data_IF_245656618676
#
_entry.id   IF_245656618676
#
_cell.length_a   1.000
_cell.length_b   1.000
_cell.length_c   1.000
_cell.angle_alpha   90.00
_cell.angle_beta   90.00
_cell.angle_gamma   90.00
#
_symmetry.space_group_name_H-M   'P 1'
#
loop_
_entity.id
_entity.type
_entity.pdbx_description
1 polymer ?
#
# COMPACT_ATOMS: atom_id res chain seq x y z
N UNK A 1 -26.28 28.92 43.73
CA UNK A 1 -24.89 28.72 43.79
C UNK A 1 -24.58 27.27 42.64
N UNK A 2 -23.92 27.59 40.94
CA UNK A 2 -23.23 27.15 40.19
C UNK A 2 -22.64 25.35 40.82
N UNK A 3 -22.79 24.68 40.81
CA UNK A 3 -22.13 23.25 41.64
C UNK A 3 -20.98 22.98 39.82
N UNK A 4 -19.75 23.27 40.25
CA UNK A 4 -18.80 22.40 39.26
C UNK A 4 -19.24 21.02 39.15
N UNK A 5 -19.03 20.76 37.99
CA UNK A 5 -19.39 19.03 37.71
C UNK A 5 -17.82 18.38 37.27
N UNK A 6 -17.29 17.53 38.06
CA UNK A 6 -15.76 17.57 37.94
C UNK A 6 -15.46 16.74 36.28
N UNK A 7 -14.63 16.97 35.56
CA UNK A 7 -13.98 17.05 34.53
C UNK A 7 -14.47 15.28 34.44
N UNK A 8 -15.21 14.61 33.10
CA UNK A 8 -15.01 13.49 32.84
C UNK A 8 -13.87 12.79 32.51
N UNK A 9 -13.30 11.99 32.45
CA UNK A 9 -12.01 12.05 31.25
C UNK A 9 -12.00 10.26 31.60
N UNK A 10 -11.94 9.63 30.24
CA UNK A 10 -11.95 8.05 30.38
C UNK A 10 -10.35 7.77 30.28
N UNK A 11 -9.94 6.28 29.99
CA UNK A 11 -8.94 6.01 30.38
C UNK A 11 -8.32 5.73 28.33
N UNK A 12 -7.32 4.94 28.28
CA UNK A 12 -6.64 5.44 26.47
C UNK A 12 -7.51 3.61 26.10
N UNK A 13 -8.10 4.42 24.79
CA UNK A 13 -8.94 3.26 24.07
C UNK A 13 -8.74 2.21 23.96
N UNK A 14 -9.53 1.27 23.96
CA UNK A 14 -9.18 -0.17 23.10
C UNK A 14 -8.13 -0.13 21.80
N UNK A 15 -6.99 -0.83 21.73
CA UNK A 15 -6.05 -1.56 20.88
C UNK A 15 -6.43 -1.63 19.56
N UNK A 16 -6.08 -0.90 18.36
CA UNK A 16 -6.33 -1.01 17.18
C UNK A 16 -6.79 -2.83 16.64
N UNK A 17 -7.18 -2.95 15.78
CA UNK A 17 -7.72 -4.11 15.01
C UNK A 17 -6.36 -4.48 14.32
N UNK A 18 -5.62 -5.91 14.30
CA UNK A 18 -4.72 -6.45 13.61
C UNK A 18 -4.63 -6.47 11.78
N UNK A 19 -3.76 -5.13 11.54
CA UNK A 19 -4.06 -4.34 10.22
C UNK A 19 -4.62 -3.44 9.78
N UNK A 20 -5.33 -2.80 10.76
CA UNK A 20 -5.93 -1.72 11.59
C UNK A 20 -5.35 -0.77 11.48
N UNK A 21 -6.16 0.29 11.17
CA UNK A 21 -5.53 1.61 11.74
C UNK A 21 -6.39 2.60 13.22
N UNK A 22 -5.99 3.49 13.64
CA UNK A 22 -6.89 4.20 14.67
C UNK A 22 -6.00 5.83 14.59
N UNK A 23 -7.22 6.58 14.71
CA UNK A 23 -7.05 7.73 14.54
C UNK A 23 -7.44 8.59 15.85
N UNK A 24 -6.82 8.73 16.59
CA UNK A 24 -7.04 9.45 18.07
C UNK A 24 -6.09 10.63 18.11
N UNK A 25 -6.57 11.85 18.98
CA UNK A 25 -6.37 13.28 18.75
C UNK A 25 -5.45 13.13 20.41
N UNK A 26 -5.50 12.04 21.30
CA UNK A 26 -4.45 12.18 22.33
C UNK A 26 -5.98 12.09 23.73
N UNK A 27 -6.60 12.86 23.26
CA UNK A 27 -7.72 13.76 24.38
C UNK A 27 -8.78 12.30 24.70
N UNK A 28 -8.86 12.47 26.10
CA UNK A 28 -9.46 11.31 26.41
C UNK A 28 -11.00 12.33 27.62
N UNK A 29 -11.19 13.10 27.22
CA UNK A 29 -12.38 13.86 27.51
C UNK A 29 -13.72 13.48 26.98
N UNK A 30 -15.09 13.56 27.74
CA UNK A 30 -15.98 13.12 27.56
C UNK A 30 -16.11 13.71 26.28
N UNK A 31 -17.01 13.24 25.14
CA UNK A 31 -16.88 13.19 23.45
C UNK A 31 -16.27 13.34 22.71
N UNK A 32 -15.00 12.43 23.22
CA UNK A 32 -13.81 12.27 22.84
C UNK A 32 -14.12 11.23 21.88
N UNK A 33 -13.46 11.46 20.22
CA UNK A 33 -13.87 10.25 19.67
C UNK A 33 -12.68 9.41 19.02
N UNK A 34 -12.23 8.42 18.50
CA UNK A 34 -11.64 7.53 18.27
C UNK A 34 -12.12 6.93 16.72
N UNK A 35 -11.42 7.15 15.52
CA UNK A 35 -11.83 6.11 14.46
C UNK A 35 -11.08 5.19 14.17
N UNK A 36 -11.55 3.90 13.91
CA UNK A 36 -10.83 2.91 13.64
C UNK A 36 -11.33 2.23 12.00
N UNK A 37 -10.13 1.69 11.12
CA UNK A 37 -10.01 0.83 10.04
C UNK A 37 -9.61 -0.27 10.28
N UNK A 38 -9.85 -1.26 9.35
CA UNK A 38 -9.58 -2.42 9.23
C UNK A 38 -8.26 -2.48 8.17
N UNK A 39 -7.75 -1.48 7.39
CA UNK A 39 -7.03 -1.37 6.84
C UNK A 39 -7.83 -2.02 5.44
N UNK A 40 -7.13 -1.95 4.11
CA UNK A 40 -7.51 -1.56 2.42
C UNK A 40 -8.34 -2.42 2.27
N UNK A 41 -7.64 -4.12 2.90
CA UNK A 41 -8.28 -4.97 2.14
C UNK A 41 -9.01 -6.39 3.49
N UNK A 42 -9.78 -5.50 4.61
CA UNK A 42 -10.77 -6.32 5.46
C UNK A 42 -11.85 -5.12 5.88
N UNK A 43 -12.81 -5.61 6.30
CA UNK A 43 -14.01 -4.96 6.53
C UNK A 43 -14.19 -5.02 8.15
N UNK A 44 -15.29 -4.40 8.63
CA UNK A 44 -16.09 -4.58 10.05
C UNK A 44 -16.75 -5.28 9.81
N UNK A 45 -17.48 -6.85 10.25
CA UNK A 45 -18.82 -7.03 10.17
C UNK A 45 -19.23 -7.06 11.64
N UNK A 46 -20.54 -5.84 11.48
CA UNK A 46 -21.86 -5.98 12.58
C UNK A 46 -21.93 -7.64 13.10
N UNK A 47 -21.64 -7.85 14.01
CA UNK A 47 -21.69 -9.19 14.63
C UNK A 47 -23.59 -9.42 14.25
N UNK A 48 -24.40 -8.34 14.20
CA UNK A 48 -26.01 -8.59 14.73
C UNK A 48 -26.54 -8.93 13.13
N UNK A 49 -26.03 -7.87 12.37
CA UNK A 49 -26.91 -7.87 10.75
C UNK A 49 -26.13 -8.59 9.96
N UNK A 50 -24.39 -8.72 10.41
CA UNK A 50 -23.58 -9.15 9.11
C UNK A 50 -23.11 -8.38 8.12
N UNK A 51 -23.64 -6.75 8.29
CA UNK A 51 -23.26 -6.02 7.70
C UNK A 51 -21.41 -5.56 7.89
N UNK A 52 -21.27 -5.19 6.27
CA UNK A 52 -19.46 -4.73 5.95
C UNK A 52 -19.55 -3.46 6.12
N UNK A 53 -18.63 -2.89 6.52
CA UNK A 53 -17.98 -0.86 6.94
C UNK A 53 -16.92 -1.10 7.09
N UNK A 54 -16.26 0.26 6.51
CA UNK A 54 -14.81 0.21 6.22
C UNK A 54 -14.22 0.72 7.47
N UNK A 55 -15.20 1.92 8.13
CA UNK A 55 -14.73 2.72 9.73
C UNK A 55 -15.60 2.29 10.48
N UNK A 56 -15.15 2.27 11.73
CA UNK A 56 -15.81 2.36 13.42
C UNK A 56 -15.28 3.60 14.04
N UNK A 57 -16.29 3.82 14.50
CA UNK A 57 -15.60 5.40 15.22
C UNK A 57 -16.56 4.95 17.02
N UNK A 58 -15.21 5.22 18.00
CA UNK A 58 -16.18 5.14 19.20
C UNK A 58 -16.19 6.40 20.11
N UNK A 59 -16.28 6.66 20.91
CA UNK A 59 -16.91 7.83 21.71
C UNK A 59 -16.83 7.34 22.99
N UNK A 60 -15.96 8.66 23.81
CA UNK A 60 -16.02 8.26 25.65
C UNK A 60 -16.77 9.08 25.94
N UNK A 61 -17.77 8.20 26.36
CA UNK A 61 -19.02 7.94 27.48
C UNK A 61 -18.65 8.72 28.72
N UNK A 62 -19.91 9.59 29.16
CA UNK A 62 -20.20 10.40 30.95
C UNK A 62 -19.66 9.23 31.65
N UNK A 63 -19.98 8.07 31.68
CA UNK A 63 -19.28 6.86 32.48
C UNK A 63 -18.03 6.70 32.46
N UNK A 64 -17.08 7.18 31.89
CA UNK A 64 -15.87 7.22 31.77
C UNK A 64 -15.38 5.66 30.62
N UNK A 65 -16.41 5.32 30.70
CA UNK A 65 -15.92 4.00 28.78
C UNK A 65 -16.19 4.75 27.76
N UNK A 66 -15.88 3.89 27.19
CA UNK A 66 -15.77 3.97 25.38
C UNK A 66 -17.11 3.56 25.04
N UNK A 67 -17.62 4.13 24.50
CA UNK A 67 -19.16 2.97 23.46
C UNK A 67 -18.56 1.79 22.91
N UNK A 68 -19.36 0.87 23.08
CA UNK A 68 -19.01 -0.77 22.86
C UNK A 68 -19.04 -1.08 21.50
N UNK A 69 -18.65 -0.32 21.03
CA UNK A 69 -18.71 -0.31 18.94
C UNK A 69 -17.49 -1.50 18.56
N UNK A 70 -15.90 -2.39 19.35
CA UNK A 70 -15.67 -2.83 19.22
C UNK A 70 -16.28 -4.38 18.65
N UNK A 71 -17.24 -4.38 19.44
CA UNK A 71 -17.84 -6.34 19.18
C UNK A 71 -17.69 -6.38 18.29
N UNK A 72 -17.82 -6.02 16.76
CA UNK A 72 -17.27 -6.16 15.61
C UNK A 72 -16.16 -6.28 15.07
N UNK A 73 -16.04 -7.52 13.91
CA UNK A 73 -14.82 -8.26 14.17
C UNK A 73 -14.25 -7.72 12.94
N UNK A 74 -13.14 -7.21 12.45
CA UNK A 74 -12.25 -6.96 11.16
C UNK A 74 -12.32 -8.64 10.72
N UNK A 75 -12.66 -8.53 9.35
CA UNK A 75 -12.47 -9.91 8.46
C UNK A 75 -12.10 -9.26 7.69
N UNK A 76 -11.03 -10.61 6.81
CA UNK A 76 -10.68 -9.87 5.33
C UNK A 76 -12.02 -10.52 4.32
N UNK A 77 -11.93 -9.14 3.82
CA UNK A 77 -12.52 -9.23 1.85
C UNK A 77 -12.21 -9.17 0.85
N UNK A 78 -10.43 -9.12 0.89
CA UNK A 78 -9.79 -9.63 -0.54
C UNK A 78 -8.21 -10.13 0.46
N UNK A 79 -7.83 -10.45 -0.45
CA UNK A 79 -6.09 -10.92 -0.48
C UNK A 79 -5.64 -10.07 -0.97
N UNK A 80 -4.32 -9.64 -0.22
CA UNK A 80 -3.37 -8.18 -0.65
C UNK A 80 -1.93 -8.89 -1.45
N UNK A 81 -1.54 -10.22 -1.64
CA UNK A 81 -0.66 -10.37 -2.55
C UNK A 81 -0.68 -11.52 -3.34
N UNK A 82 -0.78 -11.42 -4.45
CA UNK A 82 -0.54 -12.68 -5.46
C UNK A 82 1.10 -13.16 -5.74
N UNK A 83 0.72 -14.74 -4.99
CA UNK A 83 2.01 -15.09 -4.96
C UNK A 83 2.53 -15.36 -6.30
N UNK A 84 3.88 -15.09 -6.62
CA UNK A 84 4.41 -14.89 -8.14
C UNK A 84 5.30 -16.06 -7.93
N UNK A 85 5.02 -17.05 -8.70
CA UNK A 85 5.58 -18.21 -8.85
C UNK A 85 7.34 -17.98 -9.65
N UNK A 86 8.25 -19.09 -8.63
CA UNK A 86 9.42 -18.62 -9.16
C UNK A 86 9.85 -18.59 -10.24
N UNK A 87 10.82 -18.05 -11.10
CA UNK A 87 11.43 -17.59 -12.19
C UNK A 87 11.41 -18.77 -12.70
N UNK A 88 12.35 -19.93 -12.85
CA UNK A 88 12.58 -21.38 -12.90
C UNK A 88 11.49 -22.02 -13.51
N UNK A 89 10.20 -21.63 -12.72
CA UNK A 89 9.00 -22.57 -13.22
C UNK A 89 8.28 -22.36 -14.96
N UNK A 90 8.58 -21.11 -15.27
CA UNK A 90 7.91 -20.30 -16.50
C UNK A 90 6.50 -20.37 -16.23
N UNK A 91 5.69 -20.21 -14.73
CA UNK A 91 4.98 -20.39 -14.77
C UNK A 91 4.26 -18.75 -15.30
N UNK A 92 2.91 -18.65 -15.49
CA UNK A 92 2.36 -17.70 -15.83
C UNK A 92 1.07 -17.13 -15.59
N UNK A 93 0.86 -16.42 -15.00
CA UNK A 93 -0.70 -16.28 -14.40
C UNK A 93 -1.43 -16.27 -15.49
N UNK A 94 -3.03 -16.17 -15.32
CA UNK A 94 -3.90 -16.18 -16.67
C UNK A 94 -5.01 -15.54 -16.02
N UNK A 95 -5.21 -14.46 -16.16
CA UNK A 95 -6.43 -13.80 -15.56
C UNK A 95 -8.06 -14.97 -16.01
N UNK A 96 -8.81 -14.72 -15.13
CA UNK A 96 -9.80 -15.34 -15.92
C UNK A 96 -10.32 -14.30 -17.02
N UNK A 97 -11.33 -14.96 -17.75
CA UNK A 97 -11.82 -14.04 -19.24
C UNK A 97 -12.66 -12.64 -18.34
N UNK A 98 -12.21 -11.37 -18.30
CA UNK A 98 -13.12 -10.47 -18.05
C UNK A 98 -12.52 -9.79 -16.53
N UNK A 99 -11.43 -9.99 -16.13
CA UNK A 99 -10.69 -10.00 -15.09
C UNK A 99 -9.24 -9.33 -15.11
N UNK A 100 -9.35 -7.80 -14.95
CA UNK A 100 -8.21 -7.19 -14.91
C UNK A 100 -7.69 -7.76 -13.68
N UNK A 101 -6.20 -8.37 -13.87
CA UNK A 101 -5.47 -8.57 -12.33
C UNK A 101 -4.14 -8.67 -12.63
N UNK A 102 -3.62 -7.57 -12.61
CA UNK A 102 -1.86 -7.30 -12.44
C UNK A 102 -1.44 -7.99 -11.24
N UNK A 103 -0.12 -9.08 -12.23
CA UNK A 103 0.50 -9.79 -11.08
C UNK A 103 1.76 -8.39 -10.66
N UNK A 104 1.89 -8.92 -9.10
CA UNK A 104 3.45 -8.39 -8.51
C UNK A 104 4.29 -9.31 -9.15
N UNK A 105 5.37 -8.24 -9.87
CA UNK A 105 6.35 -8.93 -10.88
C UNK A 105 7.92 -8.33 -10.14
N UNK A 106 9.34 -8.93 -9.98
CA UNK A 106 10.22 -8.92 -9.98
C UNK A 106 10.90 -7.80 -9.46
N UNK A 107 10.06 -6.46 -9.15
CA UNK A 107 10.72 -5.67 -9.11
C UNK A 107 10.59 -4.82 -7.80
N UNK A 108 11.01 -4.23 -6.87
CA UNK A 108 11.28 -4.05 -5.72
C UNK A 108 9.72 -2.68 -5.95
N UNK A 109 8.62 -2.76 -5.93
CA UNK A 109 7.54 -1.64 -5.64
C UNK A 109 7.21 -1.08 -4.45
N UNK A 110 7.67 0.18 -4.09
CA UNK A 110 7.41 0.88 -2.98
C UNK A 110 6.34 2.23 -2.88
N UNK A 111 5.40 2.08 -1.81
CA UNK A 111 4.17 3.07 -1.67
C UNK A 111 4.66 3.60 -0.62
N UNK A 112 5.02 4.90 -0.92
CA UNK A 112 5.36 5.70 0.25
C UNK A 112 5.00 7.15 0.18
N UNK A 113 4.44 8.27 1.35
CA UNK A 113 4.00 9.36 1.22
C UNK A 113 4.90 10.47 2.18
N UNK A 114 5.37 10.77 1.25
CA UNK A 114 6.52 11.92 1.31
C UNK A 114 6.42 13.10 2.38
N UNK A 115 7.12 13.17 3.09
CA UNK A 115 8.68 13.02 3.24
C UNK A 115 8.97 11.59 3.93
N UNK A 116 9.55 11.03 3.48
CA UNK A 116 10.36 9.20 3.91
C UNK A 116 11.93 9.03 3.51
N UNK A 117 11.89 8.17 4.49
CA UNK A 117 13.59 7.54 3.86
C UNK A 117 13.09 6.12 3.56
N UNK A 118 13.70 5.01 2.65
CA UNK A 118 13.55 4.31 1.92
C UNK A 118 14.78 3.42 1.90
N UNK A 119 15.12 2.24 2.99
CA UNK A 119 16.29 1.34 2.64
C UNK A 119 15.88 0.53 1.18
N UNK A 120 17.15 0.77 0.59
CA UNK A 120 16.92 0.28 -0.70
C UNK A 120 18.42 -0.98 -0.43
N UNK A 121 17.77 -2.29 -1.24
CA UNK A 121 18.55 -3.74 -1.13
C UNK A 121 20.04 -3.28 -1.77
N UNK A 122 21.24 -3.83 -1.28
CA UNK A 122 22.25 -3.51 -1.28
C UNK A 122 22.70 -3.77 -2.76
N UNK A 123 22.20 -4.42 -3.47
CA UNK A 123 22.43 -5.17 -4.78
C UNK A 123 21.96 -4.03 -5.86
N UNK A 124 21.31 -3.02 -5.47
CA UNK A 124 20.67 -1.67 -6.33
C UNK A 124 22.03 -0.95 -6.64
N UNK A 125 21.92 -1.06 -8.06
CA UNK A 125 22.35 -0.04 -8.67
C UNK A 125 23.86 -0.38 -9.82
N UNK A 126 24.02 -1.94 -9.98
CA UNK A 126 24.44 -2.95 -11.16
C UNK A 126 23.36 -2.97 -12.15
N UNK A 127 22.91 -2.04 -12.53
CA UNK A 127 22.31 -2.63 -13.52
C UNK A 127 20.18 -2.53 -13.87
N UNK A 128 20.36 -2.08 -12.28
CA UNK A 128 18.54 -1.90 -11.81
C UNK A 128 18.25 -0.78 -12.28
N UNK A 129 16.85 -0.49 -12.33
CA UNK A 129 16.31 0.93 -12.78
C UNK A 129 15.54 1.64 -11.34
N UNK A 130 14.93 2.54 -11.12
CA UNK A 130 14.16 3.18 -10.00
C UNK A 130 13.03 3.52 -11.51
N UNK A 131 11.85 3.44 -10.85
CA UNK A 131 10.91 3.67 -11.42
C UNK A 131 10.05 4.46 -10.05
N UNK A 132 9.69 5.54 -10.52
CA UNK A 132 8.62 6.66 -9.07
C UNK A 132 7.64 6.91 -9.48
N UNK A 133 6.45 6.41 -9.04
CA UNK A 133 5.64 6.58 -9.36
C UNK A 133 4.17 7.04 -8.13
N UNK A 134 3.88 8.49 -8.15
CA UNK A 134 2.99 9.12 -7.67
C UNK A 134 2.48 10.32 -7.50
N UNK A 135 1.46 10.67 -6.81
CA UNK A 135 0.38 12.44 -6.93
C UNK A 135 1.73 13.25 -5.82
N UNK A 136 1.39 14.38 -5.86
CA UNK A 136 1.50 15.12 -4.95
C UNK A 136 0.43 15.98 -5.40
N UNK A 137 0.00 15.99 -4.05
CA UNK A 137 -1.41 16.37 -3.91
C UNK A 137 -1.35 18.09 -3.76
N UNK A 138 -2.00 18.91 -4.64
CA UNK A 138 -2.26 20.24 -4.87
C UNK A 138 -1.98 21.27 -3.71
N UNK A 139 -1.44 21.35 -3.35
CA UNK A 139 -0.83 22.48 -2.00
C UNK A 139 -1.32 23.96 -3.15
N UNK A 140 -2.89 24.10 -3.36
CA UNK A 140 -3.29 25.17 -3.51
C UNK A 140 -3.53 25.94 -2.19
N UNK A 141 -3.11 27.20 -1.99
CA UNK A 141 -2.96 28.28 -1.13
C UNK A 141 -4.88 28.90 -0.58
N UNK A 142 -5.20 29.38 -0.01
CA UNK A 142 -6.79 29.94 0.09
C UNK A 142 -6.76 30.69 -1.38
N UNK A 143 -5.97 31.15 -1.86
CA UNK A 143 -6.41 32.43 -3.01
C UNK A 143 -5.99 31.59 -4.30
N UNK A 144 -5.90 30.30 -4.32
CA UNK A 144 -5.29 29.71 -5.88
C UNK A 144 -4.48 29.74 -6.41
N UNK A 145 -3.12 29.96 -6.16
CA UNK A 145 -1.61 30.51 -6.15
C UNK A 145 -1.43 29.26 -5.54
N UNK A 146 -0.52 28.55 -7.07
CA UNK A 146 0.68 27.41 -6.48
C UNK A 146 1.82 27.57 -5.52
N UNK A 147 1.40 27.56 -4.37
CA UNK A 147 2.32 28.04 -3.18
C UNK A 147 3.73 27.19 -2.89
N UNK A 148 4.38 26.95 -3.61
CA UNK A 148 5.57 25.80 -3.72
C UNK A 148 6.90 27.06 -3.38
N UNK A 149 6.68 27.19 -2.12
CA UNK A 149 8.02 28.03 -1.73
C UNK A 149 9.33 27.69 -2.27
N UNK A 150 10.02 28.12 -3.33
CA UNK A 150 11.19 27.81 -4.05
C UNK A 150 12.29 27.11 -3.11
N UNK A 151 12.26 26.66 -2.28
CA UNK A 151 12.84 26.14 -0.35
C UNK A 151 12.35 24.66 -0.46
N UNK A 152 11.09 24.47 -0.90
CA UNK A 152 10.16 23.04 -0.15
C UNK A 152 10.05 22.41 -1.43
N UNK A 153 10.72 22.48 -2.70
CA UNK A 153 10.44 21.53 -3.98
C UNK A 153 10.24 19.93 -3.29
N UNK A 154 9.41 19.33 -4.01
CA UNK A 154 9.41 17.77 -3.65
C UNK A 154 11.31 17.11 -4.31
N UNK A 155 11.66 16.57 -3.20
CA UNK A 155 13.15 16.62 -3.13
C UNK A 155 13.28 14.72 -2.77
N UNK A 156 13.74 13.93 -3.62
CA UNK A 156 14.07 12.87 -3.28
C UNK A 156 15.94 12.18 -3.40
N UNK A 157 16.22 11.68 -2.48
CA UNK A 157 17.53 11.45 -2.12
C UNK A 157 17.87 10.29 -1.89
N UNK A 158 19.20 9.90 -2.48
CA UNK A 158 19.89 8.50 -2.30
C UNK A 158 20.93 8.64 -1.78
N UNK A 159 21.73 8.30 -0.89
CA UNK A 159 22.90 7.83 0.11
C UNK A 159 23.16 6.52 -0.35
N UNK A 160 24.46 6.19 0.04
CA UNK A 160 25.29 4.84 0.22
C UNK A 160 25.16 4.17 1.48
N UNK A 161 25.82 3.42 1.82
CA UNK A 161 25.81 2.56 3.12
C UNK A 161 26.88 3.47 4.17
N UNK A 162 27.82 4.52 3.68
CA UNK A 162 28.22 5.48 4.42
C UNK A 162 27.79 6.93 4.64
N UNK A 163 26.58 6.88 4.24
CA UNK A 163 25.54 7.57 4.63
C UNK A 163 26.07 9.46 3.69
N UNK A 164 26.43 8.72 2.94
CA UNK A 164 26.81 10.18 1.50
C UNK A 164 25.65 10.18 1.07
N UNK A 165 25.30 11.21 0.20
CA UNK A 165 24.87 11.36 -0.84
C UNK A 165 25.26 11.37 -2.36
N UNK A 166 24.18 10.03 -3.15
CA UNK A 166 24.96 9.89 -3.98
C UNK A 166 24.06 10.33 -5.63
N UNK A 167 22.77 10.78 -5.28
CA UNK A 167 22.07 11.10 -5.94
C UNK A 167 21.01 12.54 -5.40
N UNK A 168 20.60 13.44 -6.32
CA UNK A 168 19.49 14.31 -5.62
C UNK A 168 18.52 14.62 -6.85
N UNK A 169 17.30 14.54 -6.78
CA UNK A 169 16.27 14.41 -7.73
C UNK A 169 15.48 15.61 -7.18
N UNK A 170 15.16 17.02 -7.45
CA UNK A 170 14.05 18.03 -7.32
C UNK A 170 13.57 18.14 -8.64
N UNK A 171 12.23 17.66 -8.09
CA UNK A 171 10.65 18.18 -8.74
C UNK A 171 10.31 19.41 -8.56
N UNK A 172 10.17 20.21 -9.85
CA UNK A 172 9.38 21.51 -9.94
C UNK A 172 8.22 21.37 -10.69
N UNK A 173 7.01 20.88 -10.04
CA UNK A 173 6.05 20.76 -10.56
C UNK A 173 5.35 21.88 -11.64
N UNK A 174 5.27 23.22 -10.86
CA UNK A 174 5.20 24.44 -11.52
C UNK A 174 5.94 24.58 -13.15
N UNK A 175 6.86 24.43 -13.04
CA UNK A 175 7.61 23.73 -14.58
C UNK A 175 7.49 22.71 -15.25
N UNK A 176 7.15 21.55 -14.56
CA UNK A 176 7.56 20.49 -15.01
C UNK A 176 8.77 19.98 -15.63
N UNK A 177 9.77 20.20 -14.53
CA UNK A 177 11.01 19.89 -14.74
C UNK A 177 11.15 19.01 -13.77
N UNK A 178 12.47 17.91 -14.03
CA UNK A 178 13.19 17.52 -13.15
C UNK A 178 14.30 17.63 -12.79
N UNK A 179 15.24 18.12 -12.02
CA UNK A 179 16.58 18.07 -11.69
C UNK A 179 17.40 17.15 -11.21
N UNK A 180 18.38 16.39 -11.72
CA UNK A 180 19.32 15.66 -11.32
C UNK A 180 20.47 16.13 -11.11
N UNK A 181 21.08 15.68 -9.88
CA UNK A 181 22.60 15.91 -9.68
C UNK A 181 23.15 15.58 -8.47
N UNK A 182 24.37 15.15 -8.64
CA UNK A 182 25.31 14.09 -7.52
C UNK A 182 26.55 15.10 -7.67
N UNK A 183 26.21 15.15 -5.98
CA UNK A 183 27.73 15.38 -5.57
C UNK A 183 29.21 14.59 -5.97
N UNK A 184 28.88 13.36 -6.32
CA UNK A 184 30.02 12.53 -6.82
C UNK A 184 30.87 12.59 -8.37
N UNK A 185 29.84 13.06 -8.62
CA UNK A 185 30.13 13.48 -10.13
C UNK A 185 29.44 14.54 -11.06
N UNK A 186 30.09 16.00 -10.53
CA UNK A 186 29.32 17.29 -10.25
C UNK A 186 29.11 18.04 -11.59
N UNK A 187 30.17 17.22 -13.16
CA UNK A 187 30.20 17.85 -14.29
C UNK A 187 29.38 17.26 -15.01
N UNK A 188 27.80 16.17 -14.50
CA UNK A 188 27.06 15.56 -15.35
C UNK A 188 25.94 16.28 -14.68
N UNK A 189 25.23 17.38 -14.08
CA UNK A 189 24.25 17.53 -13.67
C UNK A 189 23.19 17.75 -15.09
N UNK A 190 22.18 17.32 -15.06
CA UNK A 190 21.55 17.07 -16.31
C UNK A 190 19.79 17.66 -15.94
N UNK A 191 19.30 18.39 -16.29
CA UNK A 191 17.75 18.98 -16.13
C UNK A 191 17.27 17.90 -17.91
N UNK A 192 15.29 17.49 -17.37
CA UNK A 192 14.75 17.01 -18.27
C UNK A 192 13.51 17.51 -17.75
N UNK A 193 12.66 17.41 -18.79
CA UNK A 193 11.13 17.82 -18.88
C UNK A 193 10.42 16.15 -19.03
N UNK A 194 8.96 16.59 -17.61
CA UNK A 194 8.91 15.55 -17.17
C UNK A 194 6.78 15.79 -17.14
N UNK A 195 6.15 14.83 -17.60
CA UNK A 195 4.75 15.06 -17.32
C UNK A 195 4.18 15.51 -15.92
N UNK A 196 3.76 16.19 -15.15
CA UNK A 196 3.62 16.23 -14.02
C UNK A 196 1.92 16.75 -14.43
N UNK A 197 1.01 15.49 -13.90
CA UNK A 197 -0.63 15.48 -13.83
C UNK A 197 -0.78 15.22 -12.25
N UNK A 198 -2.14 16.22 -12.08
CA UNK A 198 -2.74 16.17 -10.70
C UNK A 198 -3.89 15.49 -10.40
N UNK A 199 -4.27 14.79 -10.00
CA UNK A 199 -5.29 13.57 -10.03
C UNK A 199 -5.28 12.75 -8.95
N UNK A 200 -6.44 12.55 -8.41
CA UNK A 200 -6.13 11.74 -7.60
C UNK A 200 -5.18 10.11 -7.04
N UNK A 201 -5.23 9.80 -6.31
CA UNK A 201 -3.98 8.68 -6.13
C UNK A 201 -4.92 7.70 -6.82
N UNK A 202 -4.10 6.88 -7.77
CA UNK A 202 -5.38 5.76 -8.59
C UNK A 202 -3.93 4.40 -7.87
N UNK A 203 -4.65 3.78 -6.30
CA UNK A 203 -4.58 2.76 -6.29
C UNK A 203 -4.48 1.76 -7.07
N UNK A 204 -3.55 0.88 -8.04
CA UNK A 204 -3.66 -0.30 -8.43
C UNK A 204 -4.45 -1.35 -7.60
N UNK A 205 -5.81 -0.67 -7.07
CA UNK A 205 -6.38 -2.19 -6.34
C UNK A 205 -6.91 -3.14 -7.39
N UNK A 206 -6.05 -4.22 -7.15
CA UNK A 206 -6.44 -5.42 -8.10
C UNK A 206 -6.49 -6.12 -6.83
N UNK A 207 -7.48 -6.32 -6.24
CA UNK A 207 -7.93 -7.05 -4.81
C UNK A 207 -8.64 -8.14 -5.42
N UNK A 208 -8.23 -9.33 -4.85
CA UNK A 208 -8.37 -10.66 -5.05
C UNK A 208 -9.92 -10.80 -3.91
N UNK A 209 -10.80 -10.89 -4.35
CA UNK A 209 -11.99 -11.59 -3.25
C UNK A 209 -11.33 -12.85 -2.49
N UNK A 210 -12.04 -12.43 -1.59
CA UNK A 210 -11.57 -14.03 -0.37
C UNK A 210 -12.67 -15.28 -1.22
N UNK A 211 -11.92 -16.21 -1.64
CA UNK A 211 -12.57 -17.07 -1.62
C UNK A 211 -12.38 -17.58 -3.66
N UNK A 212 -12.02 -16.26 -4.44
CA UNK A 212 -11.35 -16.24 -5.81
C UNK A 212 -10.25 -17.17 -5.66
N UNK A 213 -10.02 -18.00 -6.83
CA UNK A 213 -9.19 -18.64 -7.14
C UNK A 213 -7.92 -18.21 -8.09
N UNK A 214 -6.90 -18.20 -8.46
CA UNK A 214 -6.19 -17.45 -9.28
C UNK A 214 -5.17 -18.67 -10.15
N UNK A 215 -5.57 -18.38 -11.64
CA UNK A 215 -4.39 -19.69 -12.21
C UNK A 215 -3.86 -19.21 -13.04
N UNK A 216 -2.27 -19.85 -12.86
CA UNK A 216 -1.23 -20.14 -13.37
C UNK A 216 -1.06 -21.30 -14.66
N UNK A 217 -0.37 -21.16 -15.59
CA UNK A 217 -0.32 -21.66 -16.68
C UNK A 217 1.01 -21.48 -17.34
N UNK A 218 1.44 -22.71 -17.69
CA UNK A 218 2.46 -23.19 -18.71
C UNK A 218 1.96 -21.84 -19.60
N UNK A 219 3.35 -21.93 -20.31
CA UNK A 219 3.51 -20.79 -22.00
C UNK A 219 3.12 -21.95 -23.06
N UNK A 220 2.44 -21.38 -24.21
CA UNK A 220 2.08 -22.15 -25.32
C UNK A 220 3.08 -23.22 -25.54
N UNK A 221 3.09 -24.66 -26.15
CA UNK A 221 3.65 -25.69 -26.69
C UNK A 221 4.39 -26.15 -25.26
N UNK A 222 4.40 -25.36 -23.72
CA UNK A 222 4.87 -26.30 -22.78
C UNK A 222 3.82 -26.98 -21.73
N UNK A 223 4.96 -28.15 -21.51
CA UNK A 223 3.66 -29.05 -20.24
C UNK A 223 4.48 -29.09 -19.17
N UNK A 224 3.70 -29.38 -18.09
CA UNK A 224 4.73 -29.64 -17.28
C UNK A 224 5.52 -30.74 -16.73
N UNK A 225 6.99 -30.33 -16.22
CA UNK A 225 7.41 -31.45 -16.30
C UNK A 225 7.21 -32.83 -15.64
N UNK A 226 6.25 -32.71 -14.77
CA UNK A 226 6.08 -34.51 -14.04
C UNK A 226 4.58 -34.93 -14.38
N UNK A 227 3.90 -33.88 -15.60
CA UNK A 227 2.58 -34.38 -15.93
C UNK A 227 2.71 -34.17 -17.38
N UNK A 228 2.95 -35.26 -18.53
CA UNK A 228 2.54 -34.08 -20.07
C UNK A 228 0.64 -34.46 -19.95
N UNK A 229 0.54 -35.48 -19.49
CA UNK A 229 -1.40 -35.15 -20.01
C UNK A 229 -2.10 -34.43 -19.28
N UNK A 230 -1.91 -33.89 -18.61
CA UNK A 230 -2.97 -32.96 -17.85
C UNK A 230 -2.82 -31.38 -18.70
N UNK A 231 -3.65 -30.64 -18.58
CA UNK A 231 -3.77 -29.40 -19.02
C UNK A 231 -2.84 -28.25 -17.48
N UNK A 232 -1.82 -27.97 -18.51
CA UNK A 232 -0.38 -27.39 -17.79
C UNK A 232 -0.60 -25.98 -16.69
N UNK A 233 -1.91 -26.10 -15.76
CA UNK A 233 -2.60 -24.99 -14.71
C UNK A 233 -2.08 -25.90 -13.20
N UNK A 234 -1.78 -24.26 -12.83
CA UNK A 234 -1.72 -24.58 -11.61
C UNK A 234 -2.79 -23.71 -10.79
N UNK A 235 -3.65 -23.87 -10.10
CA UNK A 235 -4.51 -23.02 -9.51
C UNK A 235 -4.23 -22.38 -7.81
N UNK A 236 -4.02 -21.70 -7.15
CA UNK A 236 -4.26 -21.65 -6.21
C UNK A 236 -5.27 -20.33 -5.67
N UNK A 237 -5.91 -20.44 -3.92
CA UNK A 237 -7.02 -19.50 -3.44
C UNK A 237 -6.75 -18.70 -3.22
N UNK A 238 -7.45 -17.95 -2.50
CA UNK A 238 -7.43 -16.39 -1.44
C UNK A 238 -8.15 -16.79 -0.33
N UNK A 239 -7.44 -17.72 0.66
CA UNK A 239 -8.47 -17.65 1.78
C UNK A 239 -9.10 -16.65 3.04
N UNK A 240 -9.72 -17.08 3.52
CA UNK A 240 -11.02 -16.41 4.84
C UNK A 240 -10.12 -15.81 5.41
N UNK A 241 -8.47 -16.11 5.43
CA UNK A 241 -7.63 -14.74 6.61
C UNK A 241 -6.57 -13.92 5.40
N UNK A 242 -6.99 -13.79 4.44
CA UNK A 242 -6.64 -12.85 3.18
C UNK A 242 -5.60 -13.26 2.90
N UNK A 243 -4.89 -14.61 2.89
CA UNK A 243 -3.58 -14.77 2.32
C UNK A 243 -4.04 -15.91 1.36
N UNK A 244 -3.28 -15.88 0.32
CA UNK A 244 -3.26 -17.29 -0.63
C UNK A 244 -1.93 -18.55 -0.21
N UNK A 245 -2.41 -19.44 -0.38
CA UNK A 245 -1.72 -20.65 0.05
C UNK A 245 -1.10 -21.51 -1.37
N UNK A 246 0.19 -20.61 -1.51
CA UNK A 246 0.56 -21.46 -2.93
C UNK A 246 1.05 -22.66 -2.30
N UNK A 247 1.09 -24.07 -3.50
CA UNK A 247 1.90 -25.03 -3.39
C UNK A 247 3.77 -24.77 -2.81
N UNK A 248 4.36 -25.71 -2.09
CA UNK A 248 5.15 -25.62 -1.48
C UNK A 248 6.21 -25.99 -2.69
N UNK A 249 6.05 -26.47 -3.87
CA UNK A 249 6.92 -27.02 -5.11
C UNK A 249 6.03 -26.31 -6.21
N UNK A 250 6.62 -25.25 -6.59
CA UNK A 250 5.67 -25.13 -7.98
C UNK A 250 5.79 -25.84 -9.47
N UNK A 251 4.82 -26.20 -10.08
CA UNK A 251 4.96 -26.97 -11.21
C UNK A 251 5.93 -26.24 -11.97
N UNK A 252 7.01 -27.31 -12.63
CA UNK A 252 8.27 -26.53 -13.87
C UNK A 252 7.56 -26.83 -15.14
N UNK A 253 7.36 -25.74 -15.64
CA UNK A 253 7.24 -25.71 -17.15
C UNK A 253 8.16 -26.27 -18.20
N UNK A 254 7.88 -27.01 -19.29
CA UNK A 254 9.33 -27.67 -20.14
C UNK A 254 8.37 -27.92 -20.99
N UNK A 255 9.58 -27.75 -22.45
CA UNK A 255 8.70 -27.24 -23.98
C UNK A 255 8.64 -29.41 -24.50
#
# INVERSE_FOLDING_TARGET
MPSFVAAVYCDAPPAKPRGGSMIWNGKTAYETKVDYSCGPFAKFVNRDTGQKYDYASMECLWNKTWNNLLNDRCVWSHCNLIPEPPMETKLKFVPETGTDLPLSTDHAKYNWSIPGQVQIPYSFGRSSWLLLDGSIDDIFDIDDQPTFDVGDLPTIELFDDANAQVIKLVIEPSYSVLQVTSPLTPARDSEFSVTVDFGDPFMLQHTVPVNASLTFACPEGHVFSHNWYLKPQAKIRCFDDGQFNPPSTWPICVE
#
